data_IF_170131133545
#
_entry.id   IF_170131133545
#
_cell.length_a   1.000
_cell.length_b   1.000
_cell.length_c   1.000
_cell.angle_alpha   90.00
_cell.angle_beta   90.00
_cell.angle_gamma   90.00
#
_symmetry.space_group_name_H-M   'P 1'
#
loop_
_entity.id
_entity.type
_entity.pdbx_description
1 polymer ?
#
# COMPACT_ATOMS: atom_id res chain seq x y z
N UNK A 1 19.48 -8.54 45.72
CA UNK A 1 20.07 -8.87 44.42
C UNK A 1 20.02 -7.18 43.93
N UNK A 2 20.96 -6.34 43.79
CA UNK A 2 21.20 -5.37 43.27
C UNK A 2 21.09 -5.34 41.79
N UNK A 3 19.97 -5.10 41.04
CA UNK A 3 19.51 -5.14 39.60
C UNK A 3 20.21 -3.71 39.43
N UNK A 4 21.76 -3.69 38.60
CA UNK A 4 22.25 -2.68 38.11
C UNK A 4 21.28 -1.59 37.05
N UNK A 5 20.00 -1.58 37.07
CA UNK A 5 19.43 -0.81 36.40
C UNK A 5 20.27 0.50 35.97
N UNK A 6 20.26 0.58 34.50
CA UNK A 6 20.68 1.81 33.92
C UNK A 6 19.62 3.05 34.59
N UNK A 7 20.37 3.97 34.93
CA UNK A 7 19.49 5.27 35.21
C UNK A 7 19.05 6.51 33.96
N UNK A 8 18.87 5.88 32.99
CA UNK A 8 18.88 6.26 31.60
C UNK A 8 17.23 6.19 31.79
N UNK A 9 16.55 7.50 31.38
CA UNK A 9 14.71 7.61 31.31
C UNK A 9 14.74 8.00 29.95
N UNK A 10 13.15 7.34 29.98
CA UNK A 10 12.46 7.86 28.55
C UNK A 10 12.27 9.01 28.35
N UNK A 11 12.84 9.51 27.10
CA UNK A 11 12.06 11.24 26.96
C UNK A 11 10.84 10.95 26.15
N UNK A 12 9.89 9.57 26.31
CA UNK A 12 8.70 10.39 25.77
C UNK A 12 7.90 9.96 27.13
N UNK A 13 8.09 9.01 27.88
CA UNK A 13 7.27 8.77 29.58
C UNK A 13 7.89 8.93 30.41
N UNK A 14 9.14 9.67 30.89
CA UNK A 14 9.79 9.93 31.52
C UNK A 14 10.43 8.73 33.09
N UNK A 15 10.14 7.52 32.48
CA UNK A 15 10.23 6.58 33.57
C UNK A 15 11.45 5.95 33.27
N UNK A 16 12.28 5.17 33.96
CA UNK A 16 13.72 4.28 33.77
C UNK A 16 13.39 3.24 32.73
N UNK A 17 13.96 3.77 31.82
CA UNK A 17 14.12 2.36 30.68
C UNK A 17 15.20 1.21 31.40
N UNK A 18 15.07 -0.05 31.54
CA UNK A 18 15.95 -0.78 31.42
C UNK A 18 16.20 -1.52 30.24
N UNK A 19 17.59 -2.33 30.82
CA UNK A 19 18.07 -2.51 29.46
C UNK A 19 17.90 -3.01 27.97
N UNK A 20 16.68 -4.26 28.76
CA UNK A 20 15.67 -5.12 27.78
C UNK A 20 15.16 -4.03 26.63
N UNK A 21 14.57 -2.57 26.97
CA UNK A 21 13.79 -2.44 26.37
C UNK A 21 14.14 -0.92 25.93
N UNK A 22 15.40 -0.61 26.32
CA UNK A 22 16.55 0.50 26.17
C UNK A 22 16.31 0.64 24.60
N UNK A 23 15.50 1.42 24.22
CA UNK A 23 16.05 1.97 22.74
C UNK A 23 16.78 3.29 22.45
N UNK A 24 17.92 3.65 21.69
CA UNK A 24 18.68 4.41 21.60
C UNK A 24 18.49 5.18 20.11
N UNK A 25 17.66 6.26 19.91
CA UNK A 25 17.48 7.08 18.84
C UNK A 25 17.63 8.52 18.73
N UNK A 26 18.63 9.02 18.05
CA UNK A 26 18.82 10.60 17.99
C UNK A 26 19.96 11.21 19.27
N UNK A 27 20.60 10.53 19.77
CA UNK A 27 20.75 10.38 20.68
C UNK A 27 20.06 10.85 22.36
N UNK A 28 18.78 10.36 21.87
CA UNK A 28 18.12 9.95 22.99
C UNK A 28 17.91 8.78 23.59
N UNK A 29 17.10 8.54 24.60
CA UNK A 29 16.49 7.10 24.75
C UNK A 29 15.07 7.45 25.27
N UNK A 30 14.28 5.71 24.66
CA UNK A 30 13.24 5.15 24.54
C UNK A 30 13.10 4.14 25.00
N UNK A 31 11.92 3.54 25.33
CA UNK A 31 11.37 2.20 25.61
C UNK A 31 11.11 2.33 23.99
N UNK A 32 10.89 0.74 23.43
CA UNK A 32 10.61 0.35 22.54
C UNK A 32 9.19 0.32 22.21
N UNK A 33 8.36 0.10 23.49
CA UNK A 33 6.96 0.27 23.42
C UNK A 33 6.78 2.08 23.44
N UNK A 34 7.56 2.84 23.76
CA UNK A 34 7.11 4.33 23.42
C UNK A 34 7.60 5.15 22.05
N UNK A 35 8.46 3.73 21.49
CA UNK A 35 8.77 4.13 20.21
C UNK A 35 7.52 4.44 19.05
N UNK A 36 7.09 5.41 19.22
CA UNK A 36 5.45 5.85 18.36
C UNK A 36 5.41 6.87 17.49
N UNK A 37 5.00 7.09 16.19
CA UNK A 37 4.74 7.97 15.73
C UNK A 37 3.76 9.47 16.45
N UNK A 38 4.22 10.65 16.40
CA UNK A 38 2.75 11.70 16.66
C UNK A 38 1.37 11.51 16.57
N UNK A 39 1.71 11.69 14.94
CA UNK A 39 0.65 11.69 13.80
C UNK A 39 0.14 10.03 13.97
N UNK A 40 0.26 8.98 13.79
CA UNK A 40 -0.38 8.15 13.64
C UNK A 40 -0.54 6.99 14.86
N UNK A 41 0.69 7.36 16.07
CA UNK A 41 0.59 6.81 17.40
C UNK A 41 1.19 5.06 17.05
N UNK A 42 1.50 5.00 15.44
CA UNK A 42 2.31 3.82 15.07
C UNK A 42 3.41 3.30 15.65
N UNK A 43 3.45 2.07 16.18
CA UNK A 43 4.84 1.71 16.47
C UNK A 43 6.00 2.28 15.63
N UNK A 44 7.32 2.94 15.70
CA UNK A 44 7.80 3.10 14.80
C UNK A 44 9.30 2.04 14.95
N UNK A 45 10.12 2.04 14.06
CA UNK A 45 11.15 1.04 13.92
C UNK A 45 12.28 1.84 14.19
N UNK A 46 13.27 1.50 14.82
CA UNK A 46 15.12 2.07 14.76
C UNK A 46 15.73 2.18 12.99
N UNK A 47 14.83 1.27 11.87
CA UNK A 47 15.05 1.25 10.73
C UNK A 47 14.62 2.74 9.79
N UNK A 48 13.24 2.56 10.21
CA UNK A 48 12.64 3.37 9.77
C UNK A 48 11.37 4.40 10.12
N UNK A 49 11.89 5.50 10.57
CA UNK A 49 11.63 6.82 11.36
C UNK A 49 12.69 7.30 11.11
N UNK A 50 11.86 9.27 11.25
CA UNK A 50 12.22 10.46 11.43
C UNK A 50 12.05 10.97 12.52
N UNK A 51 13.15 11.53 13.52
CA UNK A 51 12.98 12.66 14.68
C UNK A 51 12.82 14.24 14.09
N UNK A 52 11.95 14.79 14.10
CA UNK A 52 12.24 16.19 13.94
C UNK A 52 11.66 17.15 15.35
N UNK A 53 12.88 18.15 15.64
CA UNK A 53 12.32 18.84 17.03
C UNK A 53 12.37 17.82 18.03
N UNK A 54 13.25 16.66 18.63
CA UNK A 54 12.52 15.76 19.18
C UNK A 54 11.36 15.18 19.47
N UNK A 55 10.40 15.18 18.19
CA UNK A 55 8.90 14.43 18.07
C UNK A 55 9.63 13.44 16.69
N UNK A 56 9.07 12.26 17.02
CA UNK A 56 9.32 11.07 16.23
C UNK A 56 7.74 11.18 15.17
N UNK A 57 8.36 11.00 13.97
CA UNK A 57 7.51 10.79 13.02
C UNK A 57 7.64 9.54 12.48
N UNK A 58 6.74 8.65 11.53
CA UNK A 58 7.16 7.87 10.44
C UNK A 58 7.57 8.34 9.58
N UNK A 59 8.36 7.88 8.61
CA UNK A 59 8.43 8.26 7.21
C UNK A 59 7.33 8.87 5.96
N UNK A 60 6.03 8.41 6.04
CA UNK A 60 5.11 8.86 5.17
C UNK A 60 4.80 10.03 5.99
N UNK A 61 4.33 10.78 6.78
CA UNK A 61 4.00 11.64 8.17
C UNK A 61 5.48 13.19 8.02
N UNK A 62 6.23 12.18 8.10
CA UNK A 62 7.39 13.27 7.86
C UNK A 62 7.42 13.70 6.52
N UNK A 63 7.33 12.72 5.38
CA UNK A 63 7.41 13.20 4.08
C UNK A 63 5.89 14.42 3.80
N UNK A 64 5.01 14.18 4.35
CA UNK A 64 3.96 14.79 4.35
C UNK A 64 4.19 16.10 4.73
N UNK A 65 4.68 16.57 6.53
CA UNK A 65 5.09 17.42 7.21
C UNK A 65 6.05 18.48 6.42
N UNK A 66 7.00 17.80 5.85
CA UNK A 66 8.20 18.71 5.19
C UNK A 66 7.51 19.07 3.50
N UNK A 67 6.65 18.27 2.92
CA UNK A 67 6.04 18.83 1.57
C UNK A 67 4.95 20.17 1.97
N UNK A 68 4.22 20.20 3.15
CA UNK A 68 3.41 21.32 3.34
C UNK A 68 4.51 22.32 3.86
N UNK A 69 5.76 22.00 5.01
CA UNK A 69 6.25 23.31 5.41
C UNK A 69 7.14 24.21 4.11
N UNK A 70 7.43 23.54 2.76
CA UNK A 70 7.89 24.60 1.77
C UNK A 70 9.31 25.01 1.78
N UNK A 71 10.04 23.92 1.16
CA UNK A 71 11.32 24.71 0.98
C UNK A 71 12.75 24.79 1.42
N UNK A 72 13.69 24.16 1.92
CA UNK A 72 14.92 24.35 1.57
C UNK A 72 15.55 23.62 0.76
N UNK A 73 16.19 23.09 -0.27
CA UNK A 73 17.31 22.21 -0.74
C UNK A 73 17.91 22.34 0.29
N UNK A 74 18.38 21.16 -0.07
CA UNK A 74 19.80 20.71 0.56
C UNK A 74 19.67 18.94 0.12
N UNK A 75 20.44 18.80 -0.90
CA UNK A 75 20.65 17.47 -0.93
C UNK A 75 20.32 16.28 -0.30
N UNK A 76 19.39 15.06 -0.75
CA UNK A 76 20.13 14.07 -0.04
C UNK A 76 21.09 13.32 -0.31
N UNK A 77 22.36 13.70 -0.36
CA UNK A 77 23.29 12.96 -0.12
C UNK A 77 23.43 11.95 1.37
N UNK A 78 23.10 10.84 1.39
CA UNK A 78 23.58 9.46 2.31
C UNK A 78 22.89 8.49 2.16
N UNK A 79 23.13 8.28 1.01
CA UNK A 79 22.70 6.73 1.03
C UNK A 79 23.83 5.60 1.58
N UNK A 80 24.00 5.27 2.67
CA UNK A 80 25.70 4.68 2.69
C UNK A 80 25.00 3.44 2.05
N UNK A 81 24.89 3.15 0.73
CA UNK A 81 25.38 1.85 0.04
C UNK A 81 26.93 1.08 0.09
N UNK A 82 27.21 0.54 1.43
CA UNK A 82 27.72 -0.52 1.80
C UNK A 82 27.98 -1.09 0.44
N UNK A 83 28.82 -0.62 -0.25
CA UNK A 83 30.14 -0.81 -1.46
C UNK A 83 30.92 -2.35 -1.06
N UNK A 84 31.20 -3.52 -1.57
CA UNK A 84 31.60 -3.74 -2.95
C UNK A 84 31.82 -4.94 -3.10
N UNK A 85 32.22 -5.53 -4.81
CA UNK A 85 32.91 -4.77 -5.26
C UNK A 85 32.03 -5.63 -7.18
N UNK A 86 32.07 -4.58 -8.11
CA UNK A 86 32.57 -4.60 -9.11
C UNK A 86 33.12 -5.60 -10.07
N UNK A 87 33.25 -5.69 -11.57
CA UNK A 87 33.59 -4.94 -12.87
C UNK A 87 33.25 -5.68 -13.88
N UNK A 88 32.72 -5.52 -15.07
CA UNK A 88 32.92 -3.63 -15.69
C UNK A 88 31.84 -3.75 -16.64
N UNK A 89 31.86 -2.33 -17.31
CA UNK A 89 31.96 -1.86 -18.82
C UNK A 89 31.91 -2.73 -19.90
N UNK A 90 31.07 -2.86 -20.82
CA UNK A 90 30.83 -1.51 -21.60
C UNK A 90 29.53 -2.58 -23.33
N UNK A 91 29.22 -1.38 -23.71
CA UNK A 91 28.36 -2.11 -25.34
C UNK A 91 26.76 -1.41 -24.82
N UNK A 92 26.51 -0.38 -25.43
CA UNK A 92 25.60 -0.10 -26.50
C UNK A 92 24.15 -0.53 -26.68
N UNK A 93 23.43 0.42 -26.60
CA UNK A 93 21.60 0.01 -26.78
C UNK A 93 21.41 -0.75 -28.35
N UNK A 94 21.01 -1.81 -28.08
CA UNK A 94 19.67 -1.94 -29.23
C UNK A 94 18.07 -2.21 -28.25
N UNK A 95 17.09 -1.24 -28.99
CA UNK A 95 15.97 -1.98 -28.80
C UNK A 95 16.00 -4.16 -29.26
N UNK A 96 15.61 -4.27 -28.23
CA UNK A 96 15.30 -6.01 -28.09
C UNK A 96 14.20 -6.20 -28.12
N UNK A 97 13.44 -6.08 -28.92
CA UNK A 97 12.57 -7.24 -29.51
C UNK A 97 11.96 -8.36 -28.22
N UNK A 98 10.51 -7.97 -28.36
CA UNK A 98 9.69 -8.68 -28.50
C UNK A 98 10.05 -10.21 -28.00
N UNK A 99 10.24 -10.54 -26.67
CA UNK A 99 10.30 -11.94 -25.88
C UNK A 99 9.27 -11.95 -24.65
N UNK A 100 7.95 -12.28 -25.10
CA UNK A 100 7.16 -12.42 -24.03
C UNK A 100 6.08 -13.19 -24.22
N UNK A 101 6.27 -14.42 -25.34
CA UNK A 101 5.09 -14.89 -26.08
C UNK A 101 5.37 -16.77 -26.08
N UNK A 102 6.05 -16.95 -24.97
CA UNK A 102 6.47 -18.51 -25.22
C UNK A 102 6.19 -19.49 -23.85
N UNK A 103 5.40 -18.64 -22.89
CA UNK A 103 5.23 -19.92 -21.91
C UNK A 103 3.64 -19.49 -21.32
N UNK A 104 2.98 -20.28 -21.52
CA UNK A 104 1.38 -20.64 -21.52
C UNK A 104 0.52 -20.75 -20.13
N UNK A 105 1.21 -19.61 -18.83
CA UNK A 105 0.57 -19.96 -18.48
C UNK A 105 -0.56 -18.23 -18.40
N UNK A 106 -1.26 -18.19 -18.13
CA UNK A 106 -2.52 -17.27 -18.04
C UNK A 106 -1.99 -16.39 -17.37
N UNK A 107 -1.68 -15.25 -18.59
CA UNK A 107 -0.70 -14.03 -17.62
C UNK A 107 -2.07 -13.04 -17.69
N UNK A 108 -3.57 -13.30 -16.74
CA UNK A 108 -4.19 -12.40 -16.60
C UNK A 108 -3.74 -10.86 -15.89
N UNK A 109 -4.26 -10.08 -16.50
CA UNK A 109 -3.84 -8.90 -16.49
C UNK A 109 -5.01 -8.30 -15.96
N UNK A 110 -4.82 -7.41 -14.44
CA UNK A 110 -5.92 -6.70 -13.67
C UNK A 110 -6.67 -5.41 -14.31
N UNK A 111 -7.51 -4.94 -14.62
CA UNK A 111 -8.04 -4.13 -15.38
C UNK A 111 -8.21 -3.11 -14.91
N UNK A 112 -8.39 -3.21 -13.27
CA UNK A 112 -7.98 -1.91 -12.50
C UNK A 112 -6.72 -1.22 -12.15
N UNK A 113 -5.15 -2.02 -12.00
CA UNK A 113 -4.01 -1.73 -12.21
C UNK A 113 -3.63 -2.11 -13.03
N UNK A 114 -3.56 -2.41 -14.11
CA UNK A 114 -2.96 -3.38 -15.61
C UNK A 114 -1.56 -4.22 -15.60
N UNK A 115 -1.93 -4.63 -13.53
CA UNK A 115 -0.57 -5.54 -13.67
C UNK A 115 -1.20 -6.85 -13.36
N UNK A 116 -0.59 -8.13 -13.61
CA UNK A 116 -0.27 -9.39 -13.59
C UNK A 116 -1.19 -9.94 -12.70
N UNK A 117 -2.15 -10.59 -12.46
CA UNK A 117 -3.14 -11.22 -11.15
C UNK A 117 -2.45 -12.32 -11.21
N UNK A 118 -2.35 -13.09 -9.86
CA UNK A 118 -1.85 -14.28 -9.79
C UNK A 118 -3.12 -14.93 -9.21
N UNK A 119 -3.41 -16.56 -9.60
CA UNK A 119 -4.62 -17.25 -8.97
C UNK A 119 -5.04 -16.92 -7.68
N UNK A 120 -4.10 -16.93 -6.75
CA UNK A 120 -4.16 -16.84 -5.53
C UNK A 120 -5.02 -15.55 -4.74
N UNK A 121 -4.76 -14.17 -6.07
CA UNK A 121 -5.63 -13.14 -5.47
C UNK A 121 -6.60 -13.05 -7.06
N UNK A 122 -6.39 -13.55 -7.97
CA UNK A 122 -7.76 -13.38 -8.85
C UNK A 122 -9.02 -13.02 -8.36
N UNK A 123 -9.72 -12.25 -8.96
CA UNK A 123 -11.05 -12.28 -8.85
C UNK A 123 -11.24 -12.17 -10.53
N UNK A 124 -12.18 -12.83 -10.63
CA UNK A 124 -12.96 -12.61 -12.05
C UNK A 124 -14.24 -12.72 -12.24
N UNK A 125 -14.28 -10.88 -13.15
CA UNK A 125 -16.00 -10.62 -12.82
C UNK A 125 -16.10 -10.45 -14.16
N UNK A 126 -17.20 -10.85 -14.52
CA UNK A 126 -17.92 -10.78 -16.25
C UNK A 126 -16.59 -11.28 -17.20
N UNK A 127 -15.81 -12.32 -16.91
CA UNK A 127 -14.64 -12.51 -18.01
C UNK A 127 -13.32 -11.52 -17.73
N UNK A 128 -13.37 -10.51 -16.79
CA UNK A 128 -12.58 -10.09 -16.71
C UNK A 128 -12.00 -10.11 -15.71
N UNK A 129 -10.53 -10.38 -15.22
CA UNK A 129 -9.81 -10.61 -14.15
C UNK A 129 -9.34 -9.33 -13.31
N UNK A 130 -9.68 -9.19 -11.89
CA UNK A 130 -9.01 -7.97 -10.77
C UNK A 130 -8.49 -8.85 -9.63
N UNK A 131 -7.68 -7.58 -8.59
CA UNK A 131 -6.77 -8.27 -7.65
C UNK A 131 -8.34 -7.90 -6.98
N UNK A 132 -7.94 -9.04 -5.77
CA UNK A 132 -9.44 -8.77 -4.54
C UNK A 132 -8.51 -7.15 -3.80
N UNK A 133 -7.87 -6.59 -4.23
CA UNK A 133 -7.53 -5.17 -3.29
C UNK A 133 -7.85 -4.52 -4.13
N UNK A 134 -8.42 -4.95 -5.91
CA UNK A 134 -8.59 -3.65 -6.86
C UNK A 134 -9.95 -3.80 -7.13
N UNK A 135 -10.44 -4.83 -6.52
CA UNK A 135 -12.42 -4.89 -6.23
C UNK A 135 -13.04 -3.95 -5.47
N UNK A 136 -13.09 -2.67 -5.75
CA UNK A 136 -13.80 -1.62 -5.09
C UNK A 136 -14.26 -0.84 -5.03
N UNK A 137 -15.00 -0.04 -4.89
CA UNK A 137 -16.23 1.29 -5.67
C UNK A 137 -15.48 2.46 -5.86
N UNK A 138 -15.49 2.69 -7.28
CA UNK A 138 -14.88 4.00 -7.71
C UNK A 138 -15.30 5.57 -6.67
N UNK A 139 -16.00 5.29 -5.97
CA UNK A 139 -16.59 6.35 -5.92
C UNK A 139 -16.62 7.10 -4.44
N UNK A 140 -16.19 5.52 -3.30
CA UNK A 140 -16.42 5.68 -2.13
C UNK A 140 -15.51 4.61 -1.54
N UNK A 141 -14.66 3.84 -2.47
CA UNK A 141 -13.29 3.03 -1.96
C UNK A 141 -14.05 1.78 -0.90
N UNK A 142 -15.38 1.59 -0.75
CA UNK A 142 -16.37 0.48 -0.50
C UNK A 142 -15.26 -0.74 -0.80
N UNK A 143 -15.27 -1.55 -0.65
CA UNK A 143 -15.17 -3.19 -0.25
C UNK A 143 -16.60 -4.01 -0.96
N UNK A 144 -16.21 -4.09 -2.02
CA UNK A 144 -17.49 -4.62 -2.96
C UNK A 144 -16.86 -6.35 -2.80
N UNK A 145 -18.12 -7.04 -2.82
CA UNK A 145 -18.24 -8.30 -2.82
C UNK A 145 -18.09 -8.80 -4.31
N UNK A 146 -17.53 -9.81 -4.67
CA UNK A 146 -18.04 -10.48 -5.74
C UNK A 146 -19.19 -10.92 -6.27
N UNK A 147 -19.88 -11.52 -5.43
CA UNK A 147 -21.61 -11.27 -5.00
C UNK A 147 -22.23 -10.45 -5.17
N UNK A 148 -21.91 -9.26 -4.93
CA UNK A 148 -22.81 -7.98 -4.71
C UNK A 148 -21.62 -6.99 -5.68
N UNK A 149 -21.51 -6.56 -6.36
CA UNK A 149 -20.97 -5.22 -7.21
C UNK A 149 -21.84 -4.88 -8.54
N UNK A 150 -21.79 -3.99 -9.28
CA UNK A 150 -22.18 -3.23 -10.54
C UNK A 150 -21.28 -2.51 -11.20
N UNK A 151 -21.36 -2.87 -12.49
CA UNK A 151 -20.13 -2.49 -13.32
C UNK A 151 -20.90 -1.90 -14.18
N UNK A 152 -20.72 -0.57 -14.42
CA UNK A 152 -20.64 0.53 -15.45
C UNK A 152 -19.64 1.08 -16.05
N UNK A 153 -19.58 1.26 -17.35
CA UNK A 153 -18.96 1.89 -18.26
C UNK A 153 -17.24 1.42 -17.62
N UNK A 154 -17.44 -0.39 -17.22
CA UNK A 154 -15.59 -0.86 -17.29
C UNK A 154 -15.39 -0.39 -15.42
N UNK A 155 -16.41 0.36 -15.20
CA UNK A 155 -16.31 0.88 -13.35
C UNK A 155 -16.78 0.17 -12.49
N UNK A 156 -16.42 -0.14 -11.40
CA UNK A 156 -16.55 -0.90 -10.75
C UNK A 156 -17.55 -0.16 -9.23
N UNK A 157 -18.92 -0.29 -9.02
CA UNK A 157 -19.50 0.18 -8.26
C UNK A 157 -20.45 -0.92 -7.15
N UNK A 158 -20.91 -0.09 -5.71
CA UNK A 158 -21.58 -0.61 -4.81
C UNK A 158 -23.25 -0.58 -5.34
N UNK A 159 -24.03 -1.61 -4.58
CA UNK A 159 -25.44 -0.72 -5.20
C UNK A 159 -25.73 0.42 -4.16
N UNK A 160 -25.20 1.01 -3.11
CA UNK A 160 -25.58 2.04 -2.52
C UNK A 160 -25.57 3.44 -3.92
N UNK A 161 -23.54 3.03 -4.25
CA UNK A 161 -23.53 4.45 -4.93
C UNK A 161 -23.39 4.44 -6.43
N UNK A 162 -24.17 3.14 -6.89
CA UNK A 162 -24.95 2.69 -8.09
C UNK A 162 -25.72 3.49 -8.05
N UNK A 163 -26.72 3.34 -6.81
CA UNK A 163 -27.87 4.36 -7.28
C UNK A 163 -28.16 5.52 -7.32
N UNK A 164 -27.36 6.16 -6.15
CA UNK A 164 -26.82 7.18 -6.11
C UNK A 164 -26.60 8.15 -7.48
N UNK A 165 -25.75 7.47 -7.94
CA UNK A 165 -25.43 8.02 -9.73
C UNK A 165 -26.26 8.17 -10.54
N UNK A 166 -27.05 7.04 -10.65
CA UNK A 166 -28.62 7.35 -11.45
C UNK A 166 -29.34 7.83 -10.91
N UNK A 167 -29.65 7.90 -9.74
CA UNK A 167 -30.78 9.12 -9.31
C UNK A 167 -30.12 10.92 -9.48
N UNK A 168 -28.92 10.96 -9.10
CA UNK A 168 -28.36 12.25 -10.10
C UNK A 168 -28.25 12.06 -11.52
N UNK A 169 -27.97 11.18 -12.22
CA UNK A 169 -27.93 11.87 -13.50
C UNK A 169 -28.81 11.36 -14.54
N UNK A 170 -30.39 11.28 -14.09
CA UNK A 170 -31.31 11.24 -14.89
C UNK A 170 -31.49 10.67 -16.30
N UNK A 171 -30.63 9.51 -16.81
CA UNK A 171 -31.09 8.73 -17.45
C UNK A 171 -31.73 7.42 -17.31
N UNK A 172 -33.60 7.56 -17.55
CA UNK A 172 -34.37 6.76 -18.13
C UNK A 172 -34.04 6.09 -19.38
N UNK A 173 -33.21 4.75 -19.63
CA UNK A 173 -33.04 4.00 -20.76
C UNK A 173 -32.57 2.96 -20.65
N UNK A 174 -32.03 2.25 -19.40
CA UNK A 174 -31.29 1.10 -19.81
C UNK A 174 -31.59 0.46 -18.23
N UNK A 175 -32.40 0.26 -18.14
CA UNK A 175 -32.70 -1.56 -17.75
C UNK A 175 -33.02 -2.22 -18.78
N UNK A 176 -32.67 -3.82 -18.09
CA UNK A 176 -32.70 -5.12 -18.79
C UNK A 176 -31.25 -5.17 -19.65
N UNK A 177 -30.98 -6.73 -19.11
CA UNK A 177 -29.50 -7.71 -19.47
C UNK A 177 -28.06 -6.84 -18.49
N UNK A 178 -27.74 -7.83 -17.84
CA UNK A 178 -27.63 -8.81 -17.88
C UNK A 178 -28.04 -9.80 -16.77
N UNK A 179 -29.32 -10.73 -16.84
CA UNK A 179 -29.33 -11.52 -15.39
C UNK A 179 -30.01 -12.68 -15.92
N UNK A 180 -29.69 -12.93 -17.14
CA UNK A 180 -29.27 -14.48 -17.69
C UNK A 180 -28.26 -15.04 -17.84
N UNK A 181 -27.70 -15.71 -16.75
CA UNK A 181 -27.14 -17.32 -17.27
C UNK A 181 -27.57 -18.03 -15.63
N UNK A 182 -28.49 -17.89 -15.05
CA UNK A 182 -28.58 -19.12 -13.69
C UNK A 182 -27.67 -20.18 -14.88
N UNK A 183 -27.18 -20.87 -13.79
CA UNK A 183 -26.67 -22.52 -13.70
C UNK A 183 -27.78 -23.94 -14.08
N UNK A 184 -27.18 -24.41 -15.32
CA UNK A 184 -27.94 -25.10 -16.05
C UNK A 184 -26.54 -25.90 -15.86
N UNK A 185 -26.69 -27.00 -14.92
CA UNK A 185 -25.87 -28.14 -14.81
C UNK A 185 -26.28 -29.49 -15.75
N UNK A 186 -25.59 -30.05 -16.38
CA UNK A 186 -26.30 -30.78 -17.19
C UNK A 186 -26.40 -32.49 -16.07
N UNK A 187 -27.38 -33.29 -16.25
CA UNK A 187 -27.99 -34.10 -15.37
C UNK A 187 -29.49 -34.58 -16.66
N UNK A 188 -29.49 -35.38 -17.36
CA UNK A 188 -28.89 -36.91 -17.65
C UNK A 188 -29.27 -37.28 -18.96
#
# INVERSE_FOLDING_TARGET
MAFAGTTQKCMACEKTVYLVDKLTADNRIYHKACFRCHHCKGTLKLGNFNSFEGVLYCRPHFDQLFKRTGSLEKSFEGNPKIAKPEKPVDGERPAATKVSGMFGGTRDKCVGCKSTVYPTEKVTVNGTPYHKSCFKCTHGGCVISPSNYIAHEGKLYCRHHHTQLIKEKGNLSQLEGDHEKETMAPES
#
